data_IF_842611169960
#
_entry.id   IF_842611169960
#
_cell.length_a   1.000
_cell.length_b   1.000
_cell.length_c   1.000
_cell.angle_alpha   90.00
_cell.angle_beta   90.00
_cell.angle_gamma   90.00
#
_symmetry.space_group_name_H-M   'P 1'
#
loop_
_entity.id
_entity.type
_entity.pdbx_description
1 polymer ?
#
# COMPACT_ATOMS: atom_id res chain seq x y z
N UNK A 1 44.20 -34.58 5.72
CA UNK A 1 43.90 -33.61 5.98
C UNK A 1 43.07 -32.51 5.33
N UNK A 2 42.64 -32.58 4.03
CA UNK A 2 41.71 -31.74 3.54
C UNK A 2 40.22 -32.56 3.21
N UNK A 3 40.27 -34.00 3.44
CA UNK A 3 39.30 -34.59 3.46
C UNK A 3 38.65 -35.07 4.84
N UNK A 4 39.20 -34.50 5.85
CA UNK A 4 38.81 -34.16 7.13
C UNK A 4 38.61 -33.12 7.63
N UNK A 5 38.76 -32.61 7.14
CA UNK A 5 38.68 -30.88 7.24
C UNK A 5 37.22 -30.43 6.38
N UNK A 6 36.59 -30.91 6.05
CA UNK A 6 35.45 -30.94 4.77
C UNK A 6 34.27 -31.60 5.65
N UNK A 7 34.59 -32.79 6.39
CA UNK A 7 33.55 -33.67 7.16
C UNK A 7 33.05 -32.57 8.17
N UNK A 8 34.20 -32.05 9.37
CA UNK A 8 34.03 -31.19 10.68
C UNK A 8 33.62 -30.14 10.08
N UNK A 9 33.74 -29.60 8.77
CA UNK A 9 33.16 -28.15 8.55
C UNK A 9 31.65 -28.67 8.34
N UNK A 10 31.35 -28.99 7.33
CA UNK A 10 29.73 -30.36 6.69
C UNK A 10 29.00 -30.40 8.53
N UNK A 11 30.07 -31.16 9.50
CA UNK A 11 29.26 -31.27 10.36
C UNK A 11 29.09 -30.07 11.62
N UNK A 12 30.25 -29.05 11.43
CA UNK A 12 29.79 -27.72 12.18
C UNK A 12 28.72 -26.61 11.48
N UNK A 13 28.36 -27.36 10.19
CA UNK A 13 27.34 -26.28 9.74
C UNK A 13 26.10 -26.81 9.70
N UNK A 14 25.59 -28.54 10.50
CA UNK A 14 24.62 -28.82 10.56
C UNK A 14 24.63 -28.81 11.82
N UNK A 15 25.59 -28.38 12.81
CA UNK A 15 25.24 -27.80 14.46
C UNK A 15 25.04 -27.01 14.50
N UNK A 16 25.45 -25.64 13.90
CA UNK A 16 24.27 -24.26 13.59
C UNK A 16 23.65 -24.27 13.49
N UNK A 17 23.13 -24.95 12.06
CA UNK A 17 21.51 -25.08 11.61
C UNK A 17 20.56 -25.70 12.74
N UNK A 18 21.31 -26.74 13.46
CA UNK A 18 20.58 -27.34 14.52
C UNK A 18 20.17 -26.18 15.47
N UNK A 19 21.24 -25.19 15.85
CA UNK A 19 21.53 -24.24 16.72
C UNK A 19 20.57 -23.04 16.61
N UNK A 20 19.99 -22.80 15.35
CA UNK A 20 19.47 -21.65 14.88
C UNK A 20 17.57 -22.37 14.68
N UNK A 21 17.44 -23.76 14.43
CA UNK A 21 16.16 -24.15 15.05
C UNK A 21 15.65 -24.10 16.47
N UNK A 22 16.73 -23.33 16.91
CA UNK A 22 16.03 -24.04 18.49
C UNK A 22 15.65 -22.64 19.36
N UNK A 23 15.43 -21.59 18.59
CA UNK A 23 15.12 -20.20 19.26
C UNK A 23 14.43 -19.72 18.96
N UNK A 24 13.28 -19.78 17.52
CA UNK A 24 11.99 -19.15 17.63
C UNK A 24 10.78 -19.84 17.29
N UNK A 25 10.43 -19.85 18.65
CA UNK A 25 8.97 -20.40 19.28
C UNK A 25 8.18 -19.33 19.12
N UNK A 26 7.49 -19.55 18.55
CA UNK A 26 5.94 -18.62 18.24
C UNK A 26 5.31 -19.56 18.79
N UNK A 27 3.88 -18.97 19.39
CA UNK A 27 2.21 -19.48 20.22
C UNK A 27 2.08 -20.91 19.66
N UNK A 28 2.47 -21.56 18.59
CA UNK A 28 1.93 -22.94 17.39
C UNK A 28 2.82 -23.89 17.39
N UNK A 29 4.26 -23.89 17.84
CA UNK A 29 5.02 -24.39 17.32
C UNK A 29 6.45 -24.52 15.91
N UNK A 30 6.96 -25.34 15.97
CA UNK A 30 8.10 -25.27 14.90
C UNK A 30 7.44 -24.92 13.62
N UNK A 31 7.72 -24.27 12.65
CA UNK A 31 7.34 -24.02 11.44
C UNK A 31 7.60 -25.06 10.91
N UNK A 32 6.13 -26.06 10.15
CA UNK A 32 6.56 -26.64 9.30
C UNK A 32 7.22 -26.68 8.31
N UNK A 33 7.75 -27.81 7.10
CA UNK A 33 9.00 -27.81 6.29
C UNK A 33 8.30 -26.78 5.21
N UNK A 34 7.13 -26.67 4.69
CA UNK A 34 6.32 -26.17 3.41
C UNK A 34 6.34 -24.33 4.20
N UNK A 35 6.08 -24.20 5.40
CA UNK A 35 6.61 -22.94 6.03
C UNK A 35 7.99 -22.50 5.94
N UNK A 36 8.49 -23.32 6.35
CA UNK A 36 9.59 -22.78 6.40
C UNK A 36 10.60 -22.41 4.94
N UNK A 37 10.22 -23.56 4.42
CA UNK A 37 10.57 -23.52 2.55
C UNK A 37 9.70 -22.18 1.87
N UNK A 38 8.56 -21.98 2.16
CA UNK A 38 7.88 -20.31 1.75
C UNK A 38 8.98 -19.23 1.97
N UNK A 39 9.04 -19.26 3.82
CA UNK A 39 10.01 -18.50 4.48
C UNK A 39 11.40 -18.27 3.72
N UNK A 40 12.06 -19.24 3.56
CA UNK A 40 13.27 -19.40 2.98
C UNK A 40 13.32 -19.10 1.63
N UNK A 41 12.27 -19.51 0.51
CA UNK A 41 11.80 -18.99 -0.91
C UNK A 41 11.67 -17.32 -0.82
N UNK A 42 11.13 -16.80 0.05
CA UNK A 42 10.67 -15.46 0.46
C UNK A 42 12.36 -14.84 0.36
N UNK A 43 12.94 -15.42 1.29
CA UNK A 43 13.99 -15.14 1.60
C UNK A 43 15.79 -15.17 0.82
N UNK A 44 15.32 -15.84 -0.09
CA UNK A 44 16.24 -16.40 -1.64
C UNK A 44 16.11 -16.09 -2.97
N UNK A 45 15.12 -14.85 -2.98
CA UNK A 45 14.98 -13.73 -4.04
C UNK A 45 16.61 -12.97 -3.98
N UNK A 46 17.64 -13.62 -4.07
CA UNK A 46 18.76 -12.96 -3.99
C UNK A 46 18.48 -12.27 -4.75
N UNK A 47 19.57 -10.61 -4.79
CA UNK A 47 19.48 -9.41 -5.88
C UNK A 47 20.55 -10.14 -7.01
N UNK A 48 21.00 -11.72 -6.84
CA UNK A 48 21.50 -11.89 -7.92
C UNK A 48 21.28 -12.61 -8.58
N UNK A 49 19.87 -13.96 -7.85
CA UNK A 49 19.19 -14.68 -9.19
C UNK A 49 18.26 -13.69 -9.62
N UNK A 50 17.71 -12.32 -9.23
CA UNK A 50 17.00 -11.48 -10.28
C UNK A 50 17.40 -10.54 -11.14
N UNK A 51 18.88 -10.30 -10.91
CA UNK A 51 19.81 -9.74 -11.83
C UNK A 51 20.00 -10.62 -12.73
N UNK A 52 19.92 -11.81 -12.76
CA UNK A 52 20.43 -12.97 -13.66
C UNK A 52 19.11 -12.60 -14.68
N UNK A 53 18.03 -13.26 -14.11
CA UNK A 53 16.72 -12.99 -14.76
C UNK A 53 16.44 -12.22 -15.63
N UNK A 54 16.93 -10.93 -15.09
CA UNK A 54 16.56 -9.55 -16.15
C UNK A 54 17.51 -9.25 -16.95
N UNK A 55 18.85 -9.65 -17.08
CA UNK A 55 19.38 -9.51 -17.84
C UNK A 55 19.51 -10.62 -18.94
N UNK A 56 18.60 -11.68 -18.52
CA UNK A 56 18.26 -12.44 -19.85
C UNK A 56 17.42 -11.78 -20.32
N UNK A 57 16.32 -11.60 -19.81
CA UNK A 57 15.16 -10.62 -20.62
C UNK A 57 15.51 -9.35 -20.96
N UNK A 58 17.06 -8.95 -20.73
CA UNK A 58 17.23 -7.63 -21.58
C UNK A 58 17.71 -8.12 -22.83
N UNK A 59 18.71 -9.05 -22.88
CA UNK A 59 19.23 -9.88 -24.31
C UNK A 59 17.86 -9.77 -25.04
N UNK A 60 17.22 -10.18 -24.40
CA UNK A 60 15.56 -10.97 -25.33
C UNK A 60 14.93 -9.81 -25.94
N UNK A 61 15.02 -8.96 -25.37
CA UNK A 61 14.31 -7.66 -26.35
C UNK A 61 15.42 -6.74 -26.48
N UNK A 62 16.77 -6.96 -26.90
CA UNK A 62 17.35 -6.69 -27.73
C UNK A 62 17.61 -7.04 -28.91
N UNK A 63 17.81 -8.88 -28.49
CA UNK A 63 17.53 -9.40 -30.05
C UNK A 63 16.08 -8.95 -30.86
N UNK A 64 15.01 -8.97 -30.03
CA UNK A 64 13.51 -8.46 -30.38
C UNK A 64 13.86 -6.63 -31.44
N UNK A 65 14.88 -6.15 -30.88
CA UNK A 65 14.25 -4.54 -31.25
C UNK A 65 15.62 -4.61 -32.49
N UNK A 66 16.46 -5.02 -32.90
CA UNK A 66 17.52 -5.53 -33.56
C UNK A 66 16.86 -6.31 -34.92
N UNK A 67 15.47 -7.29 -35.14
CA UNK A 67 15.11 -7.59 -36.05
C UNK A 67 13.88 -6.51 -36.75
N UNK A 68 13.80 -5.38 -36.02
CA UNK A 68 12.87 -4.36 -36.57
C UNK A 68 12.95 -3.09 -36.29
N UNK A 69 13.64 -2.33 -37.77
CA UNK A 69 13.57 -0.83 -37.79
C UNK A 69 12.33 -0.60 -38.56
N UNK A 70 11.86 0.22 -38.62
CA UNK A 70 11.49 2.01 -39.07
C UNK A 70 10.27 2.00 -38.49
N UNK A 71 10.00 3.48 -37.08
CA UNK A 71 9.27 4.30 -37.88
C UNK A 71 8.85 5.69 -36.78
N UNK A 72 9.47 6.21 -36.91
CA UNK A 72 9.36 7.68 -36.41
C UNK A 72 8.56 8.02 -36.04
N UNK A 73 7.67 8.28 -34.71
CA UNK A 73 6.82 8.74 -34.30
C UNK A 73 6.79 9.73 -33.15
N UNK A 74 6.43 11.21 -33.82
CA UNK A 74 6.22 12.30 -32.66
C UNK A 74 5.54 12.03 -31.60
N UNK A 75 6.04 12.00 -30.15
CA UNK A 75 5.59 11.84 -28.94
C UNK A 75 4.49 13.34 -29.03
N UNK A 76 3.11 13.56 -28.72
CA UNK A 76 2.35 14.45 -28.50
C UNK A 76 2.17 14.08 -27.25
N UNK A 77 2.66 15.30 -26.40
CA UNK A 77 1.70 14.84 -25.02
C UNK A 77 0.36 15.08 -24.91
N UNK A 78 -0.07 13.99 -24.11
CA UNK A 78 -1.35 14.45 -23.73
C UNK A 78 -2.47 15.12 -22.95
N UNK A 79 -3.04 16.28 -23.68
CA UNK A 79 -3.54 17.04 -23.18
C UNK A 79 -4.92 16.48 -22.62
N UNK A 80 -5.22 16.59 -21.43
CA UNK A 80 -5.96 16.09 -20.43
C UNK A 80 -7.21 16.62 -21.21
N UNK A 81 -8.12 15.64 -21.37
CA UNK A 81 -9.53 15.48 -22.19
C UNK A 81 -10.66 15.55 -21.08
N UNK A 82 -11.19 16.91 -21.20
CA UNK A 82 -12.39 17.28 -20.16
C UNK A 82 -13.27 16.17 -20.42
N UNK A 83 -13.69 15.45 -19.49
CA UNK A 83 -15.03 14.52 -19.91
C UNK A 83 -15.97 15.39 -19.71
N UNK A 84 -17.60 14.93 -20.45
CA UNK A 84 -18.51 15.65 -20.91
C UNK A 84 -19.07 15.32 -19.20
N UNK A 85 -19.04 16.27 -18.32
CA UNK A 85 -19.70 15.69 -16.91
C UNK A 85 -21.42 15.24 -17.04
N UNK A 86 -20.74 13.87 -16.66
CA UNK A 86 -22.11 13.31 -16.47
C UNK A 86 -23.23 14.08 -15.32
N UNK A 87 -24.30 13.74 -15.38
CA UNK A 87 -25.32 14.46 -14.13
C UNK A 87 -24.90 14.53 -13.23
N UNK A 88 -24.59 15.31 -11.89
CA UNK A 88 -23.99 14.96 -10.76
C UNK A 88 -24.88 14.14 -10.78
N UNK A 89 -24.43 13.05 -9.70
CA UNK A 89 -25.20 12.31 -8.56
C UNK A 89 -25.03 12.82 -7.56
N UNK A 90 -26.25 13.57 -6.49
CA UNK A 90 -26.31 14.25 -6.24
C UNK A 90 -25.37 13.91 -5.03
N UNK A 91 -24.70 14.53 -4.76
CA UNK A 91 -23.51 14.08 -3.14
C UNK A 91 -24.67 14.61 -2.48
N UNK A 92 -24.52 13.40 -1.16
CA UNK A 92 -25.45 13.78 0.08
C UNK A 92 -24.93 15.06 0.62
N UNK A 93 -25.25 15.99 1.33
CA UNK A 93 -25.62 16.92 1.89
C UNK A 93 -25.19 16.62 3.12
N UNK A 94 -23.51 16.38 3.72
CA UNK A 94 -23.41 16.54 5.45
C UNK A 94 -24.40 16.97 6.21
N UNK A 95 -24.67 16.37 7.14
CA UNK A 95 -24.85 16.92 8.09
C UNK A 95 -24.33 18.00 9.22
N UNK A 96 -24.09 18.97 10.04
CA UNK A 96 -23.61 19.98 10.15
C UNK A 96 -22.85 18.85 11.50
N UNK A 97 -21.65 19.43 11.75
CA UNK A 97 -20.67 19.23 13.18
C UNK A 97 -21.76 19.00 14.13
N UNK A 98 -21.74 18.14 14.98
CA UNK A 98 -22.81 17.93 16.27
C UNK A 98 -21.37 17.39 17.78
N UNK A 99 -21.76 17.90 18.72
CA UNK A 99 -21.40 17.55 19.87
C UNK A 99 -20.77 16.33 20.22
N UNK A 100 -19.51 16.09 19.76
CA UNK A 100 -18.88 14.60 20.41
C UNK A 100 -18.92 13.60 21.26
N UNK A 101 -19.44 12.51 20.89
CA UNK A 101 -20.03 11.72 22.62
C UNK A 101 -19.32 10.53 22.76
N UNK A 102 -18.35 10.05 21.91
CA UNK A 102 -17.69 8.78 22.05
C UNK A 102 -15.95 9.03 21.25
N UNK A 103 -15.04 8.66 22.25
CA UNK A 103 -13.64 8.97 22.03
C UNK A 103 -13.19 7.78 22.08
N UNK A 104 -11.88 7.84 20.93
CA UNK A 104 -11.04 6.46 20.98
C UNK A 104 -10.06 6.22 22.17
N UNK A 105 -10.49 5.35 22.89
CA UNK A 105 -9.26 4.96 23.89
C UNK A 105 -7.89 4.80 23.56
N UNK A 106 -7.14 4.22 24.67
CA UNK A 106 -5.72 4.32 24.32
C UNK A 106 -5.43 2.49 23.70
N UNK A 107 -4.76 2.27 22.75
CA UNK A 107 -4.08 0.97 22.42
C UNK A 107 -3.46 0.26 23.61
N UNK A 108 -4.39 -0.81 24.41
CA UNK A 108 -3.57 -1.65 25.57
C UNK A 108 -3.60 -2.78 25.17
N UNK A 109 -4.02 -3.47 24.42
CA UNK A 109 -3.60 -4.98 23.80
C UNK A 109 -3.11 -4.77 22.37
N UNK A 110 -2.16 -6.62 22.07
CA UNK A 110 -2.14 -7.16 21.03
C UNK A 110 -2.87 -6.48 20.17
N UNK A 111 -2.58 -6.22 18.53
CA UNK A 111 -3.16 -6.13 17.73
C UNK A 111 -3.11 -7.22 17.20
N UNK A 112 -4.33 -7.30 15.88
CA UNK A 112 -4.80 -8.81 15.70
C UNK A 112 -4.22 -9.24 14.19
N UNK A 113 -3.61 -8.05 13.16
CA UNK A 113 -3.05 -8.13 12.23
C UNK A 113 -2.19 -7.57 11.97
N UNK A 114 -0.87 -7.22 11.39
CA UNK A 114 -0.44 -6.40 10.34
C UNK A 114 0.08 -7.12 9.11
N UNK A 115 0.90 -5.97 8.82
CA UNK A 115 1.37 -5.95 7.18
C UNK A 115 2.83 -5.43 7.17
N UNK A 116 3.63 -5.88 6.78
CA UNK A 116 5.14 -4.83 6.30
C UNK A 116 5.20 -4.91 4.79
N UNK A 117 5.47 -3.49 4.89
CA UNK A 117 5.87 -2.98 3.12
C UNK A 117 6.90 -3.11 3.03
N UNK A 118 7.74 -2.91 1.58
CA UNK A 118 8.67 -2.82 1.08
C UNK A 118 8.95 -1.59 2.13
N UNK A 119 10.84 -1.04 2.14
CA UNK A 119 10.91 -0.35 2.49
C UNK A 119 12.45 0.62 1.68
N UNK A 120 11.46 1.68 0.87
CA UNK A 120 12.73 2.63 -0.14
C UNK A 120 13.77 3.04 0.55
N UNK A 121 14.17 3.39 1.70
CA UNK A 121 15.00 4.22 2.33
C UNK A 121 16.36 3.18 2.42
N UNK A 122 16.39 2.34 2.31
CA UNK A 122 17.36 1.07 2.06
C UNK A 122 17.96 1.19 0.31
N UNK A 123 17.18 2.23 -0.70
CA UNK A 123 17.97 2.34 -1.49
C UNK A 123 17.97 3.85 -2.22
N UNK A 124 17.44 4.54 -0.98
CA UNK A 124 17.12 5.81 -1.54
C UNK A 124 18.18 6.49 -2.21
N UNK A 125 19.57 6.58 -1.17
CA UNK A 125 20.53 7.28 -1.91
C UNK A 125 21.44 6.85 -2.89
N UNK A 126 20.48 5.64 -3.79
CA UNK A 126 21.01 4.98 -5.33
C UNK A 126 19.49 5.61 -6.40
N UNK A 127 18.54 6.28 -5.56
CA UNK A 127 17.26 7.10 -6.65
C UNK A 127 16.81 5.71 -7.19
N UNK A 128 16.79 4.56 -6.57
CA UNK A 128 15.38 3.79 -6.77
C UNK A 128 15.09 2.34 -6.01
N UNK A 129 13.83 2.01 -6.40
CA UNK A 129 13.13 1.22 -5.41
C UNK A 129 12.83 0.10 -6.01
N UNK A 130 12.72 -1.50 -5.43
CA UNK A 130 12.40 -2.45 -6.08
C UNK A 130 10.94 -2.84 -5.59
N UNK A 131 10.02 -2.07 -4.28
CA UNK A 131 8.77 -2.54 -4.18
C UNK A 131 7.64 -2.28 -5.24
N UNK A 132 8.16 -1.61 -6.16
CA UNK A 132 7.50 -1.75 -7.20
C UNK A 132 6.78 -2.49 -7.82
N UNK A 133 5.31 -2.97 -7.83
CA UNK A 133 4.63 -3.87 -8.93
C UNK A 133 3.46 -3.23 -9.14
N UNK A 134 3.52 -2.35 -10.33
CA UNK A 134 2.65 -1.44 -11.18
C UNK A 134 1.28 -2.13 -11.47
N UNK A 135 1.81 -3.50 -12.04
CA UNK A 135 1.01 -4.42 -12.69
C UNK A 135 -0.34 -4.94 -11.63
N UNK A 136 0.33 -4.84 -10.51
CA UNK A 136 -0.66 -5.29 -9.18
C UNK A 136 -1.28 -4.38 -8.58
N UNK A 137 -1.03 -3.05 -8.74
CA UNK A 137 -1.35 -2.29 -8.20
C UNK A 137 -1.02 -1.90 -6.55
N UNK A 138 0.41 -2.49 -6.31
CA UNK A 138 1.12 -1.84 -4.96
C UNK A 138 2.23 -1.21 -5.71
N UNK A 139 1.91 0.02 -5.28
CA UNK A 139 3.28 1.23 -5.64
C UNK A 139 3.83 1.66 -4.68
N UNK A 140 5.12 1.56 -5.08
CA UNK A 140 6.32 1.72 -3.91
C UNK A 140 7.22 2.76 -4.51
N UNK A 141 6.44 4.21 -4.43
CA UNK A 141 6.92 5.55 -5.40
C UNK A 141 7.31 6.41 -4.23
N UNK A 142 7.45 6.52 -3.23
CA UNK A 142 8.03 7.75 -2.04
C UNK A 142 8.90 8.34 -3.00
N UNK A 143 8.96 8.88 -3.96
CA UNK A 143 9.91 9.53 -4.71
C UNK A 143 9.24 11.01 -5.77
N UNK A 144 9.99 11.80 -5.88
CA UNK A 144 9.66 12.81 -6.47
C UNK A 144 9.78 12.40 -8.29
N UNK A 145 8.79 12.74 -9.10
CA UNK A 145 8.74 12.94 -10.72
C UNK A 145 10.55 13.10 -11.47
N UNK A 146 10.82 12.52 -12.04
CA UNK A 146 12.27 12.49 -12.60
C UNK A 146 13.19 12.34 -11.72
N UNK A 147 13.35 13.39 -10.79
CA UNK A 147 15.03 13.59 -10.17
C UNK A 147 15.18 12.21 -9.03
N UNK A 148 13.53 11.81 -8.82
CA UNK A 148 13.42 10.90 -7.97
C UNK A 148 14.37 11.03 -6.34
N UNK A 149 13.87 12.32 -5.95
CA UNK A 149 14.14 12.60 -4.48
C UNK A 149 13.32 11.81 -3.48
N UNK A 150 13.83 10.74 -2.84
CA UNK A 150 13.44 10.63 -1.61
C UNK A 150 12.20 11.43 -0.91
N UNK A 151 11.03 10.39 -0.34
CA UNK A 151 10.35 11.36 0.73
C UNK A 151 9.81 9.92 1.55
N UNK A 152 10.45 10.21 2.81
CA UNK A 152 10.40 9.27 3.73
C UNK A 152 9.05 8.83 4.51
N UNK A 153 8.56 10.84 4.60
CA UNK A 153 7.56 10.86 5.15
C UNK A 153 6.23 10.15 5.04
N UNK A 154 5.80 9.46 3.34
CA UNK A 154 5.24 9.00 2.48
C UNK A 154 5.51 7.22 2.07
N UNK A 155 6.56 7.03 2.70
CA UNK A 155 6.97 5.66 2.81
C UNK A 155 6.63 4.60 3.87
N UNK A 156 5.73 4.38 4.05
CA UNK A 156 4.88 2.93 4.60
C UNK A 156 5.95 2.04 4.95
N UNK A 157 6.14 1.36 6.12
CA UNK A 157 6.90 0.46 6.07
C UNK A 157 6.26 -0.85 6.96
N UNK A 158 5.05 -0.56 7.89
CA UNK A 158 4.24 -1.19 7.95
C UNK A 158 2.86 -0.86 9.05
N UNK A 159 1.70 -1.52 8.71
CA UNK A 159 0.55 -1.22 9.01
C UNK A 159 0.06 -2.24 10.59
N UNK A 160 -0.31 -1.70 11.33
CA UNK A 160 -0.80 -2.68 12.26
C UNK A 160 -2.34 -2.55 12.68
N UNK A 161 -3.27 -3.51 12.79
CA UNK A 161 -4.68 -3.61 12.70
C UNK A 161 -4.83 -4.20 13.86
N UNK A 162 -5.50 -3.39 14.75
CA UNK A 162 -6.27 -3.38 16.27
C UNK A 162 -8.33 -3.60 15.96
N UNK A 163 -8.72 -4.82 15.88
CA UNK A 163 -10.14 -4.97 15.85
C UNK A 163 -10.41 -5.09 17.37
N UNK A 164 -11.80 -3.73 17.91
CA UNK A 164 -11.96 -4.03 19.00
C UNK A 164 -13.58 -3.93 18.86
N UNK A 165 -14.50 -3.46 20.02
CA UNK A 165 -16.19 -4.32 20.03
C UNK A 165 -16.38 -2.37 19.46
N UNK A 166 -15.75 -1.78 19.70
CA UNK A 166 -16.21 0.08 19.80
C UNK A 166 -15.73 0.66 18.46
N UNK A 167 -13.83 0.25 18.62
CA UNK A 167 -13.04 0.94 17.71
C UNK A 167 -12.40 0.29 17.22
N UNK A 168 -11.97 0.21 16.15
CA UNK A 168 -10.78 -0.55 15.22
C UNK A 168 -9.84 0.50 14.88
N UNK A 169 -8.54 0.56 15.49
CA UNK A 169 -7.43 1.11 15.31
C UNK A 169 -6.08 0.54 14.23
N UNK A 170 -5.86 1.34 13.65
CA UNK A 170 -5.08 1.28 12.33
C UNK A 170 -3.83 2.55 12.96
N UNK A 171 -2.46 1.33 13.05
CA UNK A 171 -1.41 2.12 13.22
C UNK A 171 -0.40 2.06 11.76
N UNK A 172 -0.52 3.26 11.41
CA UNK A 172 0.74 3.49 9.97
C UNK A 172 2.08 3.85 10.82
N UNK A 173 2.91 3.11 10.26
CA UNK A 173 4.37 3.25 10.39
C UNK A 173 5.21 3.86 8.83
N UNK A 174 5.63 4.96 9.42
CA UNK A 174 6.41 5.48 7.94
C UNK A 174 7.90 5.43 8.10
N UNK A 175 8.55 5.25 7.04
CA UNK A 175 10.26 4.96 7.44
C UNK A 175 10.81 6.30 7.56
N UNK A 176 10.14 7.67 8.00
CA UNK A 176 10.85 8.61 8.78
C UNK A 176 9.19 9.29 9.86
N UNK A 177 10.01 10.33 10.58
CA UNK A 177 9.46 11.07 11.91
C UNK A 177 8.29 11.91 10.66
N UNK A 178 6.80 11.99 11.38
CA UNK A 178 5.82 12.82 10.74
C UNK A 178 6.38 13.99 10.44
N UNK A 179 6.47 15.05 9.77
CA UNK A 179 6.41 16.57 9.63
C UNK A 179 5.39 17.12 10.34
N UNK A 180 5.65 18.79 10.92
CA UNK A 180 4.68 19.11 12.18
C UNK A 180 3.39 19.28 11.01
N UNK A 181 3.38 19.74 9.72
CA UNK A 181 2.41 20.01 8.77
C UNK A 181 3.13 19.60 7.29
N UNK A 182 1.86 19.48 6.59
CA UNK A 182 2.34 19.18 5.19
C UNK A 182 0.52 19.33 4.26
N UNK A 183 0.89 18.75 3.15
CA UNK A 183 0.32 18.41 1.99
C UNK A 183 -0.43 16.90 1.83
N UNK A 184 0.49 15.93 2.47
CA UNK A 184 0.41 14.83 2.35
C UNK A 184 -1.39 14.26 3.27
N UNK A 185 -1.24 12.93 2.64
CA UNK A 185 -2.39 12.62 2.69
C UNK A 185 -2.49 11.07 3.04
N UNK A 186 -2.87 10.59 3.85
CA UNK A 186 -2.94 8.96 4.52
C UNK A 186 -3.97 8.41 4.40
N UNK A 187 -4.41 6.85 5.04
CA UNK A 187 -5.55 6.67 4.71
C UNK A 187 -5.27 5.14 4.46
N UNK A 188 -6.76 4.62 4.61
CA UNK A 188 -7.27 3.11 4.46
C UNK A 188 -8.41 2.48 3.30
N UNK A 189 -8.18 1.73 2.51
CA UNK A 189 -9.40 0.92 1.61
C UNK A 189 -9.31 -0.40 2.42
N UNK A 190 -11.06 -0.38 2.10
CA UNK A 190 -11.45 -1.52 3.26
C UNK A 190 -12.30 -1.71 2.16
N UNK A 191 -12.26 -3.35 1.84
CA UNK A 191 -13.17 -4.25 0.75
C UNK A 191 -14.21 -5.54 1.93
N UNK A 192 -14.95 -5.21 1.94
CA UNK A 192 -16.08 -5.73 2.62
C UNK A 192 -16.50 -7.21 2.15
N UNK A 193 -16.58 -7.00 0.99
CA UNK A 193 -16.73 -8.52 0.19
C UNK A 193 -16.09 -8.88 -0.90
N UNK A 194 -14.54 -8.50 -0.35
CA UNK A 194 -13.27 -9.23 -0.76
C UNK A 194 -12.95 -9.37 -2.43
N UNK A 195 -13.85 -8.13 -3.03
CA UNK A 195 -13.54 -8.38 -4.48
C UNK A 195 -12.36 -7.87 -5.21
N UNK A 196 -11.89 -7.36 -4.31
CA UNK A 196 -10.65 -6.47 -4.87
C UNK A 196 -11.04 -4.52 -4.89
N UNK A 197 -12.41 -4.53 -4.79
CA UNK A 197 -13.01 -3.18 -5.04
C UNK A 197 -13.33 -2.71 -3.58
N UNK A 198 -13.04 -1.98 -3.05
CA UNK A 198 -12.72 -1.31 -1.78
C UNK A 198 -13.87 0.10 -1.51
N UNK A 199 -15.09 -0.91 -0.88
CA UNK A 199 -16.19 -0.27 -0.65
C UNK A 199 -16.30 1.19 0.53
N UNK A 200 -15.05 1.09 1.36
CA UNK A 200 -14.76 2.95 2.10
C UNK A 200 -13.20 2.81 1.89
N UNK A 201 -13.14 4.39 1.34
CA UNK A 201 -11.79 4.81 1.51
C UNK A 201 -11.62 6.18 2.79
N UNK A 202 -11.50 5.62 3.75
CA UNK A 202 -10.67 6.39 5.08
C UNK A 202 -9.43 7.33 4.53
N UNK A 203 -9.45 8.67 4.62
CA UNK A 203 -8.26 10.17 4.07
C UNK A 203 -8.51 10.76 5.35
N UNK A 204 -7.15 11.11 6.05
CA UNK A 204 -6.41 11.78 6.95
C UNK A 204 -5.21 12.83 6.33
N UNK A 205 -5.45 14.38 6.57
CA UNK A 205 -4.42 14.82 6.45
C UNK A 205 -3.25 14.19 7.89
N UNK A 206 -2.09 15.11 7.69
CA UNK A 206 -0.64 15.26 8.77
C UNK A 206 -1.31 15.33 10.16
N UNK A 207 -1.49 14.17 10.69
CA UNK A 207 -1.90 14.46 11.93
C UNK A 207 -1.53 15.92 12.58
N UNK A 208 -1.85 16.73 13.82
CA UNK A 208 -1.23 17.63 14.32
C UNK A 208 -0.90 17.52 15.26
N UNK A 209 -1.82 16.45 16.46
CA UNK A 209 -1.63 15.96 17.66
C UNK A 209 -1.26 14.82 17.95
N UNK A 210 -0.99 14.44 19.63
CA UNK A 210 -1.19 13.48 19.90
C UNK A 210 -2.42 13.29 20.65
N UNK A 211 -3.51 14.09 20.90
CA UNK A 211 -5.12 13.74 21.06
C UNK A 211 -5.76 13.40 19.92
N UNK A 212 -6.54 12.94 20.20
CA UNK A 212 -7.60 12.63 18.91
C UNK A 212 -8.50 13.76 18.86
N UNK A 213 -8.67 13.63 17.01
CA UNK A 213 -9.37 14.66 16.72
C UNK A 213 -9.84 14.12 15.44
N UNK A 214 -10.90 14.80 14.58
CA UNK A 214 -11.72 14.63 13.47
C UNK A 214 -11.31 15.48 12.63
N UNK A 215 -10.25 16.07 12.68
CA UNK A 215 -9.86 17.52 11.62
C UNK A 215 -9.23 16.69 11.06
N UNK A 216 -9.81 17.08 9.74
CA UNK A 216 -8.58 17.21 8.33
C UNK A 216 -9.05 15.46 8.05
N UNK A 217 -9.87 14.42 8.57
CA UNK A 217 -10.30 13.50 8.45
C UNK A 217 -11.71 12.86 7.78
N UNK A 218 -11.38 12.42 6.43
CA UNK A 218 -12.94 12.21 5.69
C UNK A 218 -12.93 10.71 5.20
N UNK A 219 -14.28 10.39 5.40
CA UNK A 219 -14.92 8.72 4.60
C UNK A 219 -15.11 8.82 3.70
N UNK A 220 -15.15 8.26 2.58
CA UNK A 220 -15.56 8.07 1.51
C UNK A 220 -16.17 6.62 0.70
N UNK A 221 -17.49 6.40 0.40
CA UNK A 221 -18.13 5.22 -0.30
C UNK A 221 -18.19 4.85 -1.45
N UNK A 222 -17.97 4.14 -1.72
CA UNK A 222 -17.59 3.56 -3.54
C UNK A 222 -19.63 2.83 -3.06
N UNK A 223 -20.21 3.84 -3.89
CA UNK A 223 -21.70 3.12 -4.34
C UNK A 223 -22.47 2.43 -5.19
N UNK A 224 -21.78 2.84 -6.21
CA UNK A 224 -21.68 1.67 -7.16
C UNK A 224 -20.71 0.44 -7.94
N UNK A 225 -19.92 0.16 -6.92
CA UNK A 225 -18.79 -0.96 -6.59
C UNK A 225 -18.11 -1.13 -7.70
N UNK A 226 -17.40 -0.02 -8.36
CA UNK A 226 -16.75 0.20 -9.71
C UNK A 226 -15.35 0.88 -9.43
N UNK A 227 -14.73 1.29 -8.86
CA UNK A 227 -13.26 1.50 -8.02
C UNK A 227 -12.43 0.86 -8.94
N UNK A 228 -11.77 1.66 -9.98
CA UNK A 228 -10.39 1.22 -10.53
C UNK A 228 -11.10 0.19 -12.16
N UNK A 229 -10.33 -0.49 -12.40
CA UNK A 229 -10.35 -0.95 -13.59
C UNK A 229 -11.70 -2.16 -13.93
N UNK A 230 -11.15 -2.96 -15.23
CA UNK A 230 -12.43 -3.86 -15.14
C UNK A 230 -11.44 -5.08 -14.59
N UNK A 231 -10.22 -5.53 -13.98
CA UNK A 231 -10.00 -5.88 -13.42
C UNK A 231 -8.94 -6.24 -11.69
N UNK A 232 -10.08 -6.10 -10.64
CA UNK A 232 -9.69 -5.74 -9.57
C UNK A 232 -7.92 -5.27 -8.89
N UNK A 233 -7.33 -4.78 -8.85
CA UNK A 233 -5.76 -4.28 -8.19
C UNK A 233 -5.37 -4.88 -9.20
N UNK A 234 -5.48 -4.67 -10.47
CA UNK A 234 -4.58 -5.23 -11.98
C UNK A 234 -4.54 -3.91 -12.94
N UNK A 235 -3.74 -3.94 -13.19
CA UNK A 235 -3.32 -2.59 -14.25
C UNK A 235 -4.78 -3.17 -15.63
N UNK A 236 -5.30 -2.31 -15.84
CA UNK A 236 -6.15 -2.15 -17.50
C UNK A 236 -5.48 -0.92 -18.35
N UNK A 237 -5.69 -1.18 -19.30
CA UNK A 237 -5.18 -0.15 -19.86
C UNK A 237 -6.39 0.95 -19.46
N UNK A 238 -6.05 2.32 -19.69
CA UNK A 238 -6.46 3.92 -19.56
C UNK A 238 -8.01 3.87 -20.28
N UNK A 239 -8.92 3.75 -19.84
CA UNK A 239 -10.28 3.94 -20.42
C UNK A 239 -11.00 4.99 -19.83
N UNK A 240 -11.74 5.95 -21.04
CA UNK A 240 -12.62 6.74 -20.25
C UNK A 240 -14.05 5.93 -19.21
N UNK A 241 -14.14 7.15 -18.74
CA UNK A 241 -15.42 7.10 -17.55
C UNK A 241 -15.44 5.62 -16.57
N UNK A 242 -13.64 5.57 -16.26
CA UNK A 242 -13.54 4.94 -14.70
C UNK A 242 -13.82 6.10 -13.67
N UNK A 243 -14.63 5.66 -12.52
CA UNK A 243 -14.29 6.35 -11.14
C UNK A 243 -13.47 6.20 -9.87
N UNK A 244 -13.47 6.65 -9.04
CA UNK A 244 -13.26 5.95 -7.50
C UNK A 244 -14.41 6.06 -6.35
N UNK A 245 -14.02 7.01 -5.71
CA UNK A 245 -15.27 7.27 -4.19
C UNK A 245 -15.94 8.33 -4.22
N UNK A 246 -17.23 8.60 -4.39
CA UNK A 246 -18.19 9.34 -4.91
C UNK A 246 -18.97 9.62 -3.94
N UNK A 247 -19.15 9.21 -3.09
CA UNK A 247 -19.76 9.64 -2.00
C UNK A 247 -18.73 10.18 -0.57
N UNK A 248 -18.83 11.31 -0.23
CA UNK A 248 -18.47 11.86 0.96
C UNK A 248 -19.50 11.41 2.03
N UNK A 249 -19.02 10.70 2.98
CA UNK A 249 -20.04 10.30 4.08
C UNK A 249 -19.81 10.94 5.52
N UNK A 250 -18.59 11.50 5.66
CA UNK A 250 -17.78 11.72 7.09
C UNK A 250 -16.71 12.92 6.65
N UNK A 251 -16.55 14.38 7.21
CA UNK A 251 -15.60 14.83 6.70
C UNK A 251 -15.85 16.05 7.91
N UNK A 252 -14.77 15.57 9.10
CA UNK A 252 -13.97 16.62 9.91
C UNK A 252 -15.43 16.40 10.93
N UNK A 253 -16.01 15.57 11.25
CA UNK A 253 -17.07 15.29 12.08
C UNK A 253 -18.49 15.77 11.69
N UNK A 254 -18.35 16.41 10.69
CA UNK A 254 -19.82 16.25 9.86
C UNK A 254 -20.77 15.20 8.76
N UNK A 255 -21.53 15.01 9.11
CA UNK A 255 -22.16 13.46 8.86
C UNK A 255 -22.98 12.77 9.51
N UNK A 256 -23.79 11.83 9.43
CA UNK A 256 -24.72 11.10 10.33
C UNK A 256 -24.04 10.94 11.59
N UNK A 257 -22.75 10.75 12.06
CA UNK A 257 -21.83 9.79 13.27
C UNK A 257 -20.72 11.36 13.47
N UNK A 258 -20.87 12.42 14.15
CA UNK A 258 -19.63 13.05 14.16
C UNK A 258 -18.24 12.23 14.71
N UNK A 259 -18.73 11.25 15.36
CA UNK A 259 -17.71 10.32 15.92
C UNK A 259 -17.13 8.95 15.52
N UNK A 260 -17.60 9.26 13.59
CA UNK A 260 -17.39 8.18 12.91
C UNK A 260 -15.85 7.91 12.93
N UNK A 261 -14.69 8.41 12.58
CA UNK A 261 -13.34 8.55 13.08
C UNK A 261 -12.67 9.47 13.20
N UNK A 262 -11.65 9.45 13.58
CA UNK A 262 -10.68 9.71 14.45
C UNK A 262 -9.39 9.68 14.41
N UNK A 263 -8.82 10.71 14.22
CA UNK A 263 -6.64 10.58 13.96
C UNK A 263 -5.91 11.10 14.95
N UNK A 264 -4.79 10.58 15.15
CA UNK A 264 -4.03 11.28 15.90
C UNK A 264 -2.60 11.17 15.70
N UNK A 265 -1.70 11.61 15.67
CA UNK A 265 0.09 11.17 16.47
C UNK A 265 0.42 10.28 17.38
N UNK A 266 1.29 9.12 16.96
CA UNK A 266 1.30 8.32 17.79
C UNK A 266 2.05 8.85 18.69
N UNK A 267 1.73 8.89 20.06
CA UNK A 267 2.20 9.46 21.55
C UNK A 267 3.89 8.65 21.68
N UNK A 268 3.69 7.28 21.20
CA UNK A 268 5.13 6.46 21.52
C UNK A 268 5.73 6.37 20.64
N UNK A 269 5.88 7.10 19.28
CA UNK A 269 6.31 6.66 18.14
C UNK A 269 6.23 7.56 17.04
N UNK A 270 7.23 9.16 16.70
CA UNK A 270 7.47 9.67 16.13
C UNK A 270 6.69 9.73 14.87
N UNK A 271 7.72 8.08 14.11
CA UNK A 271 7.48 7.60 13.08
C UNK A 271 5.85 7.14 12.77
N UNK A 272 4.94 7.50 13.30
CA UNK A 272 3.89 6.61 13.20
C UNK A 272 2.79 7.41 13.72
N UNK A 273 1.50 7.61 13.29
CA UNK A 273 0.13 7.65 13.18
C UNK A 273 -0.96 7.01 13.43
N UNK A 274 -2.19 6.99 14.42
CA UNK A 274 -3.21 6.17 14.59
C UNK A 274 -4.64 6.78 14.03
N UNK A 275 -5.15 5.95 13.15
CA UNK A 275 -6.26 6.18 12.91
C UNK A 275 -7.61 5.16 13.32
N UNK A 276 -8.35 5.98 14.14
CA UNK A 276 -9.99 4.94 14.79
C UNK A 276 -10.83 5.62 14.21
N UNK A 277 -11.40 4.08 13.74
CA UNK A 277 -13.04 4.10 13.24
C UNK A 277 -14.14 3.40 13.74
N UNK A 278 -14.95 3.62 14.04
CA UNK A 278 -16.18 2.71 14.43
C UNK A 278 -16.10 1.63 14.01
N UNK A 279 -16.09 0.02 14.71
CA UNK A 279 -16.30 -1.02 14.10
C UNK A 279 -17.51 -1.15 13.44
N UNK A 280 -18.67 -0.72 14.38
CA UNK A 280 -19.89 -0.83 12.98
C UNK A 280 -19.99 -0.01 12.17
N UNK A 281 -18.80 0.53 11.89
CA UNK A 281 -19.26 0.96 9.95
C UNK A 281 -18.70 -0.42 9.22
N UNK A 282 -17.91 -1.05 9.65
CA UNK A 282 -17.56 -2.16 8.65
C UNK A 282 -18.36 -2.99 9.11
N UNK A 283 -18.25 -3.81 10.84
CA UNK A 283 -18.81 -4.67 10.94
C UNK A 283 -17.83 -5.73 11.59
N UNK A 284 -17.85 -6.41 12.14
CA UNK A 284 -16.85 -7.82 12.57
C UNK A 284 -17.00 -8.72 11.78
N UNK A 285 -17.92 -9.40 10.62
CA UNK A 285 -17.71 -10.20 9.48
C UNK A 285 -16.26 -9.66 8.45
N UNK A 286 -15.68 -10.88 8.24
CA UNK A 286 -14.27 -10.57 7.71
C UNK A 286 -14.42 -9.27 6.78
N UNK A 287 -13.25 -9.16 6.20
CA UNK A 287 -13.42 -8.06 5.29
C UNK A 287 -11.27 -7.98 4.99
N UNK A 288 -10.80 -7.72 3.60
CA UNK A 288 -9.60 -6.72 2.94
C UNK A 288 -9.55 -5.29 3.43
N UNK A 289 -8.15 -5.23 3.37
CA UNK A 289 -7.53 -3.79 4.49
C UNK A 289 -6.33 -3.73 3.55
N UNK A 290 -5.93 -2.34 3.16
CA UNK A 290 -4.82 -1.79 2.88
C UNK A 290 -4.62 -0.44 3.19
N UNK A 291 -3.27 0.33 3.65
CA UNK A 291 -2.86 1.30 3.40
C UNK A 291 -2.23 2.20 2.80
N UNK A 292 -2.34 3.57 2.41
CA UNK A 292 -1.93 4.10 1.66
C UNK A 292 -1.15 5.79 1.77
N UNK A 293 -0.57 6.34 1.38
CA UNK A 293 0.31 7.66 1.46
C UNK A 293 0.19 8.33 0.01
N UNK A 294 -0.05 9.67 -0.12
CA UNK A 294 -0.33 10.40 -1.45
C UNK A 294 0.07 11.94 -0.91
N UNK A 295 1.42 12.16 -1.81
CA UNK A 295 1.46 13.88 -1.33
C UNK A 295 1.42 14.17 -2.88
N UNK A 296 1.16 13.67 -4.06
CA UNK A 296 0.98 13.61 -5.38
C UNK A 296 -0.21 13.40 -6.36
N UNK A 297 -0.93 12.86 -6.42
CA UNK A 297 -2.28 12.82 -6.99
C UNK A 297 -3.65 13.57 -6.55
N UNK A 298 -3.40 12.89 -5.09
CA UNK A 298 -4.62 12.90 -4.31
C UNK A 298 -6.04 13.09 -4.69
N UNK A 299 -6.01 12.26 -6.10
CA UNK A 299 -7.52 12.46 -6.79
C UNK A 299 -8.34 10.80 -5.92
N UNK A 300 -9.24 11.04 -5.05
CA UNK A 300 -10.12 9.97 -4.72
C UNK A 300 -11.02 9.20 -5.67
N UNK A 301 -11.36 10.23 -6.43
CA UNK A 301 -12.13 10.08 -7.92
C UNK A 301 -11.02 8.91 -9.14
N UNK A 302 -10.50 9.27 -8.95
CA UNK A 302 -9.16 8.37 -9.77
C UNK A 302 -8.38 6.72 -9.08
N UNK A 303 -8.91 6.36 -7.47
CA UNK A 303 -8.08 5.43 -6.97
C UNK A 303 -8.40 4.19 -7.90
N UNK A 304 -7.24 3.31 -7.70
CA UNK A 304 -6.36 2.79 -8.45
C UNK A 304 -5.75 3.32 -9.94
N UNK A 305 -4.82 4.19 -9.00
CA UNK A 305 -4.18 5.16 -10.14
C UNK A 305 -3.47 4.43 -11.33
N UNK A 306 -3.18 2.84 -11.04
CA UNK A 306 -2.24 2.14 -12.28
C UNK A 306 -3.34 2.08 -13.35
N UNK A 307 -4.80 1.95 -13.13
CA UNK A 307 -5.53 2.24 -14.30
C UNK A 307 -5.55 3.48 -15.04
N UNK A 308 -4.99 4.33 -14.09
CA UNK A 308 -5.02 5.60 -15.01
C UNK A 308 -4.28 6.08 -15.94
N UNK A 309 -3.37 5.45 -15.64
CA UNK A 309 -1.66 5.47 -16.82
C UNK A 309 -1.43 4.69 -17.50
N UNK A 310 -0.90 4.56 -18.48
CA UNK A 310 0.29 3.39 -19.48
C UNK A 310 1.46 3.48 -18.54
N UNK A 311 2.20 2.16 -18.13
CA UNK A 311 3.38 2.38 -17.34
C UNK A 311 4.16 2.87 -18.02
N UNK A 312 4.16 3.36 -19.27
CA UNK A 312 5.15 4.49 -20.02
C UNK A 312 4.80 5.71 -19.26
N UNK A 313 3.82 6.29 -18.73
CA UNK A 313 3.92 7.68 -18.67
C UNK A 313 3.89 7.65 -17.19
N UNK A 314 3.38 6.72 -16.28
CA UNK A 314 3.69 6.78 -15.14
C UNK A 314 5.23 6.82 -14.44
N UNK A 315 5.81 5.87 -15.43
CA UNK A 315 7.15 5.97 -15.40
C UNK A 315 7.44 4.63 -14.13
N UNK A 316 8.71 4.37 -13.87
CA UNK A 316 9.18 3.34 -13.14
C UNK A 316 10.16 3.90 -12.14
N UNK A 317 10.72 3.44 -10.81
CA UNK A 317 11.40 3.57 -10.03
C UNK A 317 12.36 2.55 -10.04
N UNK A 318 12.30 1.80 -11.15
CA UNK A 318 13.27 0.03 -11.18
C UNK A 318 14.44 0.95 -11.89
N UNK A 319 15.33 0.79 -11.87
CA UNK A 319 16.88 1.07 -12.59
C UNK A 319 17.57 0.74 -13.73
N UNK A 320 16.27 -0.65 -13.81
CA UNK A 320 16.56 -1.06 -15.62
C UNK A 320 15.59 -1.06 -16.16
N UNK A 321 14.52 -0.28 -15.69
CA UNK A 321 13.34 -0.09 -16.41
C UNK A 321 13.98 0.79 -17.69
N UNK A 322 13.56 0.23 -18.85
CA UNK A 322 13.28 1.21 -20.08
C UNK A 322 12.58 2.76 -19.71
N UNK A 323 11.42 2.39 -18.57
CA UNK A 323 10.77 3.68 -18.80
C UNK A 323 10.77 4.38 -17.59
N UNK A 324 12.40 3.81 -16.42
CA UNK A 324 12.86 4.75 -15.63
C UNK A 324 12.53 6.50 -15.94
N UNK A 325 13.09 7.43 -15.09
CA UNK A 325 12.28 7.29 -13.35
C UNK A 325 11.07 7.59 -13.80
N UNK A 326 10.67 7.34 -12.45
CA UNK A 326 9.14 7.70 -11.92
C UNK A 326 8.66 9.15 -12.55
N UNK A 327 7.38 9.18 -13.13
CA UNK A 327 7.08 10.51 -14.06
C UNK A 327 5.65 10.69 -13.31
N UNK A 328 4.42 10.54 -14.22
CA UNK A 328 3.07 10.90 -13.82
C UNK A 328 2.54 10.42 -12.68
N UNK A 329 2.68 9.36 -12.09
CA UNK A 329 2.24 8.90 -10.54
C UNK A 329 3.42 8.57 -9.93
N UNK A 330 4.16 9.61 -9.07
CA UNK A 330 4.81 9.95 -8.11
C UNK A 330 3.94 10.46 -6.79
N UNK A 331 4.97 10.27 -5.57
CA UNK A 331 4.93 10.58 -4.45
C UNK A 331 3.47 9.79 -3.69
N UNK A 332 3.57 8.71 -3.59
CA UNK A 332 2.99 8.15 -3.84
C UNK A 332 3.11 6.27 -3.09
N UNK A 333 2.71 6.00 -1.94
CA UNK A 333 2.71 4.49 -1.66
C UNK A 333 1.59 3.87 -1.26
N UNK A 334 2.01 2.65 -1.51
CA UNK A 334 0.40 1.59 -0.80
C UNK A 334 0.97 0.31 -0.47
N UNK A 335 0.03 -0.54 0.65
CA UNK A 335 0.52 -1.50 1.03
C UNK A 335 -0.08 -2.69 -0.20
N UNK A 336 0.21 -3.83 -0.01
CA UNK A 336 -0.62 -5.24 -0.60
C UNK A 336 -1.87 -4.87 0.59
N UNK A 337 -2.97 -5.79 0.31
CA UNK A 337 -3.83 -5.94 1.37
C UNK A 337 -3.72 -7.08 2.20
N UNK A 338 -4.17 -6.64 3.31
CA UNK A 338 -4.32 -8.07 4.41
C UNK A 338 -5.62 -8.26 5.01
N UNK A 339 -6.12 -9.08 5.96
CA UNK A 339 -7.70 -9.69 6.09
C UNK A 339 -7.99 -9.42 7.82
N UNK A 340 -8.96 -9.62 7.99
CA UNK A 340 -9.29 -9.62 9.07
C UNK A 340 -10.60 -10.42 9.01
N UNK A 341 -11.10 -11.50 9.99
CA UNK A 341 -12.15 -12.25 10.30
C UNK A 341 -12.54 -13.21 9.32
N UNK A 342 -11.87 -13.67 8.58
CA UNK A 342 -11.49 -14.72 7.63
C UNK A 342 -10.68 -15.31 7.55
N UNK A 343 -10.61 -16.78 6.64
CA UNK A 343 -9.15 -17.20 5.94
C UNK A 343 -9.29 -17.13 4.33
N UNK A 344 -7.91 -16.53 4.34
CA UNK A 344 -8.29 -16.27 2.69
C UNK A 344 -7.31 -17.45 1.37
N UNK A 345 -8.43 -17.76 0.59
CA UNK A 345 -7.89 -18.68 -0.11
C UNK A 345 -6.85 -18.58 -0.79
N UNK A 346 -5.95 -17.38 -1.03
CA UNK A 346 -4.87 -16.86 -1.48
C UNK A 346 -5.50 -16.19 -3.16
N UNK A 347 -6.41 -15.79 -3.53
CA UNK A 347 -7.71 -16.14 -4.83
C UNK A 347 -7.60 -13.92 -4.68
N UNK A 348 -7.82 -14.04 -3.08
CA UNK A 348 -8.13 -12.22 -3.20
C UNK A 348 -7.51 -11.51 -3.83
N UNK A 349 -7.83 -10.62 -4.48
CA UNK A 349 -7.32 -9.52 -4.92
C UNK A 349 -6.74 -8.69 -3.85
N UNK A 350 -5.11 -8.36 -4.85
CA UNK A 350 -4.47 -7.88 -3.75
C UNK A 350 -3.82 -7.59 -2.84
N UNK A 351 -3.92 -9.34 -1.98
CA UNK A 351 -3.42 -9.88 -0.87
C UNK A 351 -1.85 -9.69 -0.71
N UNK A 352 -1.46 -9.64 0.36
CA UNK A 352 0.13 -10.28 0.10
C UNK A 352 0.40 -11.12 0.31
N UNK A 353 1.76 -11.60 -0.89
CA UNK A 353 2.06 -12.69 -0.99
C UNK A 353 2.66 -13.81 0.01
#
# INVERSE_FOLDING_TARGET
>A
MRKTLLIWAAVMLLFILGLVGCTYGGENGPLTLEEAVHAGVQATLTKEAWLEGVEDARKTAIAEENAGSTENQSISTPTPTIRPTGEPTPTPTLKPASEHKMFPGGIKDRVNSYLVDYNSSDYADEHITYGDQYKANILERPFTAGDMIYQGTIDIIRVNLKVGPEWTYAIIYLAMDLPESGTMTYGLVIDLNENGRGDFLIQTGVPATIDWTVKDVKVYQDLDRDVGGERPMKNDEPVEGLNGYEALIFDSGEGEDPDLVWVRRNPDNPTSFQIAYKTDMIGLTGYLWSAWADDGLQAIDYRDYNDRFTEEAAGSPYPGSPIYPIKSLYLFDNTCRSYFGFTPTGNEPGLCP
#
